data_IF_574999956196
#
_entry.id   IF_574999956196
#
_cell.length_a   1.000
_cell.length_b   1.000
_cell.length_c   1.000
_cell.angle_alpha   90.00
_cell.angle_beta   90.00
_cell.angle_gamma   90.00
#
_symmetry.space_group_name_H-M   'P 1'
#
loop_
_entity.id
_entity.type
_entity.pdbx_description
1 polymer ?
#
# COMPACT_ATOMS: atom_id res chain seq x y z
N UNK A 1 -17.22 8.79 -23.48
CA UNK A 1 -16.88 9.29 -22.19
C UNK A 1 -15.85 8.63 -21.45
N UNK A 2 -14.82 9.24 -21.53
CA UNK A 2 -13.63 8.47 -21.07
C UNK A 2 -13.53 7.31 -19.83
N UNK A 3 -13.34 6.31 -20.31
CA UNK A 3 -13.04 5.51 -18.98
C UNK A 3 -12.12 5.50 -18.24
N UNK A 4 -12.41 5.38 -16.78
CA UNK A 4 -11.97 5.30 -15.39
C UNK A 4 -10.70 4.44 -15.70
N UNK A 5 -9.39 4.92 -15.53
CA UNK A 5 -7.96 4.06 -15.43
C UNK A 5 -7.83 3.93 -13.85
N UNK A 6 -7.43 2.59 -13.57
CA UNK A 6 -6.60 2.09 -12.33
C UNK A 6 -5.31 1.32 -12.43
N UNK A 7 -4.62 2.01 -11.18
CA UNK A 7 -3.18 0.87 -11.61
C UNK A 7 -2.97 1.38 -10.18
N UNK A 8 -1.26 0.67 -9.54
CA UNK A 8 -0.65 0.79 -8.98
C UNK A 8 0.23 1.92 -8.75
N UNK A 9 1.22 1.98 -7.54
CA UNK A 9 2.32 2.66 -7.45
C UNK A 9 3.30 1.29 -6.94
N UNK A 10 4.25 0.11 -7.45
CA UNK A 10 4.43 -0.39 -6.66
C UNK A 10 5.76 -0.06 -5.89
N UNK A 11 5.55 -0.42 -5.01
CA UNK A 11 7.14 0.33 -3.78
C UNK A 11 7.92 -0.74 -3.48
N UNK A 12 8.68 -0.57 -3.08
CA UNK A 12 9.79 -1.71 -2.21
C UNK A 12 10.96 -0.60 -0.87
N UNK A 13 11.45 -1.19 -0.25
CA UNK A 13 12.19 -0.98 0.79
C UNK A 13 13.44 -1.39 0.19
N UNK A 14 14.42 -0.80 -0.33
CA UNK A 14 15.97 -1.32 -0.53
C UNK A 14 16.83 -1.45 -0.30
N UNK A 15 17.84 -1.63 0.30
CA UNK A 15 19.36 -1.30 0.88
C UNK A 15 20.32 -0.57 -0.69
N UNK A 16 20.03 0.32 0.20
CA UNK A 16 20.88 1.69 -0.97
C UNK A 16 22.24 1.99 -0.12
N UNK A 17 23.70 1.36 -0.74
CA UNK A 17 24.84 1.94 -0.02
C UNK A 17 24.91 3.69 -0.21
N UNK A 18 24.76 3.99 0.87
CA UNK A 18 25.24 5.85 0.99
C UNK A 18 26.47 5.36 0.58
N UNK A 19 27.04 6.74 -0.45
CA UNK A 19 28.18 7.13 -0.29
C UNK A 19 28.37 8.43 0.29
N UNK A 20 29.26 9.37 0.71
CA UNK A 20 29.41 10.25 1.45
C UNK A 20 30.08 11.28 -0.07
N UNK A 21 30.34 12.40 0.95
CA UNK A 21 30.99 13.84 -0.13
C UNK A 21 32.30 12.69 -0.40
N UNK A 22 33.11 11.84 0.64
CA UNK A 22 34.40 11.62 0.06
C UNK A 22 34.70 10.00 -0.28
N UNK A 23 33.03 9.67 -1.13
CA UNK A 23 33.07 8.55 -1.85
C UNK A 23 32.83 7.34 -0.73
N UNK A 24 33.17 7.44 0.63
CA UNK A 24 33.43 6.63 1.55
C UNK A 24 32.09 5.65 1.76
N UNK A 25 32.01 4.70 1.48
CA UNK A 25 30.70 3.96 1.32
C UNK A 25 30.46 3.40 3.53
N UNK A 26 30.28 4.05 3.99
CA UNK A 26 29.56 4.45 5.15
C UNK A 26 28.62 3.17 5.00
N UNK A 27 28.94 2.31 5.93
CA UNK A 27 27.67 1.46 5.95
C UNK A 27 26.37 1.63 6.36
N UNK A 28 25.82 2.84 6.66
CA UNK A 28 25.17 3.36 7.16
C UNK A 28 23.66 3.90 6.31
N UNK A 29 22.49 3.65 6.84
CA UNK A 29 21.60 2.99 6.39
C UNK A 29 20.73 3.68 6.33
N UNK A 30 19.70 4.20 6.14
CA UNK A 30 18.32 5.34 5.98
C UNK A 30 17.11 4.53 5.47
N UNK A 31 15.92 4.40 6.49
CA UNK A 31 15.17 3.17 5.42
C UNK A 31 14.13 4.68 4.33
N UNK A 32 13.66 5.74 5.17
CA UNK A 32 13.06 6.52 4.10
C UNK A 32 13.76 6.42 3.01
N UNK A 33 14.97 7.14 2.78
CA UNK A 33 15.74 7.38 1.59
C UNK A 33 16.18 6.10 0.86
N UNK A 34 15.34 4.88 0.92
CA UNK A 34 15.78 3.91 -0.06
C UNK A 34 14.37 3.28 -0.08
N UNK A 35 13.19 4.09 0.29
CA UNK A 35 12.47 3.73 -0.69
C UNK A 35 12.59 3.30 -2.47
N UNK A 36 11.85 2.66 -3.35
CA UNK A 36 12.21 2.80 -4.53
C UNK A 36 10.83 2.46 -5.56
N UNK A 37 10.37 2.87 -6.35
CA UNK A 37 9.11 2.63 -7.08
C UNK A 37 9.57 1.74 -8.62
N UNK A 38 8.69 0.77 -8.77
CA UNK A 38 8.66 0.25 -10.03
C UNK A 38 7.42 1.11 -11.08
N UNK A 39 8.42 1.68 -11.91
CA UNK A 39 8.01 1.92 -13.00
C UNK A 39 8.27 0.93 -14.52
N UNK A 40 7.19 1.05 -15.43
CA UNK A 40 6.97 0.85 -16.86
C UNK A 40 7.51 1.70 -17.58
N UNK A 41 7.99 1.07 -18.77
CA UNK A 41 7.70 1.85 -20.44
C UNK A 41 6.52 2.26 -21.09
N UNK A 42 6.27 3.18 -21.52
CA UNK A 42 4.44 3.26 -21.89
C UNK A 42 4.84 2.40 -23.62
N UNK A 43 3.97 1.30 -23.67
CA UNK A 43 3.71 0.85 -24.96
C UNK A 43 3.91 1.47 -26.06
N UNK A 44 3.72 2.85 -26.14
CA UNK A 44 3.37 3.35 -27.59
C UNK A 44 4.13 4.18 -27.86
N UNK A 45 5.08 5.25 -26.75
CA UNK A 45 6.04 5.47 -26.62
C UNK A 45 7.72 5.19 -26.68
N UNK A 46 7.78 4.06 -25.93
CA UNK A 46 8.98 3.52 -25.52
C UNK A 46 9.84 3.85 -24.51
N UNK A 47 10.01 5.41 -24.49
CA UNK A 47 10.58 5.90 -23.65
C UNK A 47 10.18 6.74 -22.39
N UNK A 48 8.72 7.14 -22.79
CA UNK A 48 8.28 8.06 -21.40
C UNK A 48 7.83 6.73 -19.99
N UNK A 49 8.23 7.13 -18.99
CA UNK A 49 8.02 6.10 -17.78
C UNK A 49 6.41 6.37 -16.84
N UNK A 50 5.97 5.47 -16.46
CA UNK A 50 4.54 5.34 -16.28
C UNK A 50 4.34 4.29 -15.49
N UNK A 51 3.70 4.44 -14.76
CA UNK A 51 3.11 3.21 -13.48
C UNK A 51 2.25 2.48 -14.39
N UNK A 52 2.43 1.30 -13.55
CA UNK A 52 1.42 0.36 -14.59
C UNK A 52 -0.44 0.39 -14.17
N UNK A 53 -1.10 0.50 -15.35
CA UNK A 53 -2.17 0.94 -15.43
C UNK A 53 -3.32 0.45 -16.47
N UNK A 54 -3.84 0.26 -16.36
CA UNK A 54 -5.39 0.06 -17.62
C UNK A 54 -6.67 0.11 -17.26
N UNK A 55 -7.62 0.03 -18.20
CA UNK A 55 -9.29 0.22 -18.03
C UNK A 55 -10.15 -0.75 -17.09
N UNK A 56 -11.02 -0.23 -16.31
CA UNK A 56 -11.79 -0.89 -15.26
C UNK A 56 -12.56 -1.72 -16.02
N UNK A 57 -12.69 -3.02 -16.02
CA UNK A 57 -13.61 -4.23 -16.71
C UNK A 57 -15.17 -3.90 -15.81
N UNK A 58 -16.29 -4.64 -16.79
CA UNK A 58 -17.41 -4.31 -16.46
C UNK A 58 -17.39 -5.24 -14.75
N UNK A 59 -17.99 -4.72 -14.22
CA UNK A 59 -18.12 -5.14 -13.11
C UNK A 59 -17.34 -5.48 -11.83
N UNK A 60 -15.48 -4.39 -11.95
CA UNK A 60 -14.58 -4.57 -11.15
C UNK A 60 -14.33 -3.70 -10.50
N UNK A 61 -14.18 -3.91 -9.86
CA UNK A 61 -13.80 -2.75 -8.68
C UNK A 61 -12.14 -2.02 -9.07
N UNK A 62 -11.98 -0.85 -8.69
CA UNK A 62 -10.77 -0.33 -8.85
C UNK A 62 -9.54 -0.61 -8.57
N UNK A 63 -9.20 -1.29 -7.18
CA UNK A 63 -8.41 -1.79 -6.59
C UNK A 63 -8.18 -3.54 -7.29
N UNK A 64 -9.23 -4.06 -8.01
CA UNK A 64 -8.92 -5.44 -8.35
C UNK A 64 -8.35 -4.96 -10.19
N UNK A 65 -8.76 -4.18 -10.73
CA UNK A 65 -8.83 -3.52 -12.06
C UNK A 65 -6.86 -2.93 -11.59
N UNK A 66 -6.45 -2.65 -10.70
CA UNK A 66 -5.63 -1.74 -10.50
C UNK A 66 -4.33 -3.16 -10.40
N UNK A 67 -4.38 -4.21 -9.57
CA UNK A 67 -3.67 -5.65 -9.04
C UNK A 67 -3.74 -5.75 -10.43
N UNK A 68 -4.68 -6.38 -11.35
CA UNK A 68 -4.57 -6.78 -12.41
C UNK A 68 -3.99 -6.47 -13.64
N UNK A 69 -4.18 -4.80 -13.96
CA UNK A 69 -3.34 -4.38 -14.75
C UNK A 69 -1.50 -4.51 -14.09
N UNK A 70 -1.28 -4.45 -12.83
CA UNK A 70 -0.04 -4.69 -12.67
C UNK A 70 0.93 -5.95 -12.47
N UNK A 71 -0.26 -6.71 -12.48
CA UNK A 71 -0.16 -8.42 -12.86
C UNK A 71 0.34 -8.31 -14.35
N UNK A 72 -0.72 -8.02 -15.32
CA UNK A 72 -0.05 -7.94 -16.68
C UNK A 72 0.73 -7.40 -17.13
N UNK A 73 0.92 -5.95 -16.84
CA UNK A 73 1.93 -4.94 -17.39
C UNK A 73 3.59 -5.59 -17.17
N UNK A 74 3.06 -6.06 -15.68
CA UNK A 74 4.72 -5.83 -14.96
C UNK A 74 5.25 -7.18 -14.38
N UNK A 75 4.43 -7.88 -13.81
CA UNK A 75 4.34 -9.44 -13.44
C UNK A 75 4.36 -9.05 -12.08
N UNK A 76 4.06 -8.24 -11.44
CA UNK A 76 3.85 -8.06 -10.05
C UNK A 76 3.09 -8.27 -8.98
N UNK A 77 2.69 -9.01 -7.67
CA UNK A 77 2.23 -9.02 -6.97
C UNK A 77 2.60 -8.18 -5.83
N UNK A 78 1.69 -7.90 -5.00
CA UNK A 78 1.67 -6.88 -3.64
C UNK A 78 0.54 -6.53 -2.75
N UNK A 79 0.99 -5.80 -1.92
CA UNK A 79 -0.32 -5.33 -0.62
C UNK A 79 -0.72 -3.87 -0.89
N UNK A 80 -2.11 -3.76 -1.27
CA UNK A 80 -2.10 -2.28 -1.62
C UNK A 80 -1.97 -1.50 0.13
N UNK A 81 -1.50 -0.48 -0.01
CA UNK A 81 -1.78 0.39 1.69
C UNK A 81 -3.19 0.82 1.41
N UNK A 82 -4.04 0.24 2.72
CA UNK A 82 -5.07 0.61 2.67
C UNK A 82 -5.49 1.94 4.17
N UNK A 83 -4.05 2.25 4.44
CA UNK A 83 -4.21 3.66 4.99
C UNK A 83 -4.75 4.87 4.36
N UNK A 84 -4.37 4.97 3.39
CA UNK A 84 -4.27 6.45 2.61
C UNK A 84 -5.53 6.16 1.57
N UNK A 85 -6.42 6.62 1.11
CA UNK A 85 -7.02 6.89 -0.29
C UNK A 85 -6.23 6.42 -1.47
N UNK A 86 -6.72 6.02 -2.34
CA UNK A 86 -5.88 6.15 -3.57
C UNK A 86 -5.86 8.01 -4.41
N UNK A 87 -4.75 7.79 -4.97
CA UNK A 87 -3.97 8.80 -5.22
C UNK A 87 -4.82 9.13 -6.08
N UNK A 88 -6.26 9.90 -7.15
CA UNK A 88 -6.35 10.34 -8.03
C UNK A 88 -5.61 11.52 -9.14
N UNK A 89 -5.44 11.27 -10.31
CA UNK A 89 -4.93 11.94 -11.19
C UNK A 89 -5.37 11.82 -12.57
N UNK A 90 -5.24 13.33 -13.28
CA UNK A 90 -6.11 13.23 -14.42
C UNK A 90 -5.06 13.20 -15.75
N UNK A 91 -5.38 12.37 -16.76
CA UNK A 91 -4.12 12.20 -17.95
C UNK A 91 -5.23 13.48 -18.91
N UNK A 92 -4.61 14.76 -18.77
CA UNK A 92 -5.42 15.67 -19.91
C UNK A 92 -5.37 15.08 -21.15
N UNK A 93 -4.37 14.54 -21.61
CA UNK A 93 -3.74 14.33 -22.83
C UNK A 93 -5.25 13.75 -23.22
N UNK A 94 -5.97 12.57 -22.26
CA UNK A 94 -6.31 11.68 -22.67
C UNK A 94 -7.65 11.75 -22.14
N UNK A 95 -7.87 12.54 -21.79
CA UNK A 95 -9.42 13.15 -20.61
C UNK A 95 -9.70 11.72 -19.51
N UNK A 96 -8.64 11.51 -19.32
CA UNK A 96 -9.05 9.72 -18.34
C UNK A 96 -8.71 10.47 -16.76
N UNK A 97 -9.43 10.13 -16.10
CA UNK A 97 -8.97 10.08 -14.55
C UNK A 97 -8.47 8.54 -14.02
N UNK A 98 -7.65 8.39 -13.76
CA UNK A 98 -6.87 7.45 -12.95
C UNK A 98 -6.67 7.66 -11.57
N UNK A 99 -6.86 6.46 -10.82
CA UNK A 99 -7.01 6.08 -9.45
C UNK A 99 -5.81 5.07 -9.26
N UNK A 100 -4.65 5.37 -8.71
CA UNK A 100 -3.14 4.54 -8.01
C UNK A 100 -3.24 4.72 -6.85
N UNK A 101 -3.02 3.22 -6.50
CA UNK A 101 -3.10 2.60 -5.16
C UNK A 101 -1.50 2.13 -5.01
N UNK A 102 -0.58 3.25 -3.77
CA UNK A 102 0.46 2.60 -3.30
C UNK A 102 -0.01 1.15 -3.10
N UNK A 103 1.17 0.26 -3.37
CA UNK A 103 1.24 -1.17 -3.10
C UNK A 103 2.70 -1.61 -3.11
N UNK A 104 3.26 -2.15 -1.72
CA UNK A 104 4.13 -2.70 -1.48
C UNK A 104 4.45 -3.88 -2.15
N UNK A 105 5.42 -4.09 -2.70
CA UNK A 105 5.72 -5.43 -3.52
C UNK A 105 5.65 -6.66 -2.69
N UNK A 106 5.71 -7.68 -3.11
CA UNK A 106 5.86 -9.00 -2.59
C UNK A 106 6.48 -9.86 -3.26
N UNK A 107 5.90 -10.14 -4.48
CA UNK A 107 6.13 -11.03 -5.07
C UNK A 107 6.83 -10.28 -6.46
N UNK A 108 7.27 -10.81 -7.64
CA UNK A 108 8.11 -10.19 -9.21
C UNK A 108 8.45 -11.59 -9.89
N UNK A 109 7.47 -11.74 -10.89
CA UNK A 109 7.65 -12.93 -11.73
C UNK A 109 8.77 -12.52 -12.82
N UNK A 110 9.10 -13.61 -13.21
CA UNK A 110 10.43 -13.53 -13.99
C UNK A 110 9.76 -13.33 -15.21
N UNK A 111 8.67 -14.47 -15.97
CA UNK A 111 7.57 -14.17 -16.87
C UNK A 111 6.57 -13.49 -16.50
N UNK A 112 5.95 -12.70 -17.84
CA UNK A 112 4.93 -11.93 -17.52
C UNK A 112 4.14 -11.31 -18.61
N UNK A 113 2.82 -11.39 -18.60
CA UNK A 113 2.23 -11.23 -19.73
C UNK A 113 2.35 -10.41 -21.01
N UNK A 114 2.88 -8.60 -20.64
CA UNK A 114 3.23 -7.90 -21.57
C UNK A 114 4.62 -8.13 -21.15
N UNK A 115 5.99 -8.57 -20.97
CA UNK A 115 7.09 -8.65 -20.97
C UNK A 115 7.77 -8.31 -22.58
N UNK A 116 7.47 -8.52 -23.56
CA UNK A 116 7.76 -8.28 -24.61
C UNK A 116 7.37 -6.68 -25.12
N UNK A 117 6.20 -5.96 -24.22
CA UNK A 117 6.11 -4.55 -24.51
C UNK A 117 6.19 -3.83 -23.74
N UNK A 118 6.67 -4.06 -22.33
CA UNK A 118 7.10 -3.14 -20.83
C UNK A 118 8.10 -3.66 -20.43
N UNK A 119 8.88 -2.57 -20.39
CA UNK A 119 10.27 -2.75 -19.35
C UNK A 119 9.91 -2.51 -18.18
N UNK A 120 10.65 -3.15 -17.08
CA UNK A 120 10.80 -2.92 -15.77
C UNK A 120 11.84 -2.02 -15.29
N UNK A 121 11.58 -0.66 -14.73
CA UNK A 121 12.19 -0.41 -14.24
C UNK A 121 12.79 0.13 -12.66
N UNK A 122 13.49 0.27 -11.69
CA UNK A 122 13.24 0.30 -10.36
C UNK A 122 14.26 1.82 -9.99
N UNK A 123 13.48 2.85 -10.01
CA UNK A 123 13.38 4.10 -9.82
C UNK A 123 13.19 4.62 -8.49
N UNK A 124 15.00 4.95 -7.38
CA UNK A 124 14.79 5.45 -6.10
C UNK A 124 13.62 6.88 -5.74
N UNK A 125 13.06 6.81 -4.72
CA UNK A 125 11.68 7.86 -5.00
C UNK A 125 13.01 9.44 -5.07
N UNK A 126 13.86 9.29 -4.08
CA UNK A 126 14.65 10.77 -4.42
C UNK A 126 15.59 11.03 -5.99
N UNK A 127 15.27 10.06 -6.76
CA UNK A 127 15.79 10.10 -7.92
C UNK A 127 14.71 10.77 -8.72
N UNK A 128 13.37 10.41 -8.22
CA UNK A 128 12.30 10.43 -8.72
C UNK A 128 11.73 12.09 -8.51
N UNK A 129 12.22 12.22 -7.70
CA UNK A 129 11.54 14.07 -7.08
C UNK A 129 12.87 15.09 -7.68
N UNK A 130 14.56 14.61 -7.54
CA UNK A 130 15.52 15.57 -7.98
C UNK A 130 15.58 15.32 -9.01
N UNK A 131 15.40 14.26 -10.28
CA UNK A 131 15.65 14.24 -11.39
C UNK A 131 14.72 13.96 -12.67
N UNK A 132 13.28 14.54 -12.00
CA UNK A 132 11.67 14.33 -13.20
C UNK A 132 12.19 14.45 -14.14
N UNK A 133 12.68 16.03 -15.05
CA UNK A 133 12.87 16.17 -16.12
C UNK A 133 13.65 15.07 -17.06
N UNK A 134 14.76 14.61 -16.34
CA UNK A 134 16.01 13.61 -17.05
C UNK A 134 14.98 12.11 -17.14
N UNK A 135 13.82 11.75 -16.47
CA UNK A 135 12.95 11.14 -16.73
C UNK A 135 11.85 10.69 -17.33
N UNK A 136 11.59 11.94 -17.95
CA UNK A 136 10.46 12.00 -18.81
C UNK A 136 9.00 11.72 -18.60
N UNK A 137 8.84 12.24 -17.12
CA UNK A 137 7.62 11.87 -16.76
C UNK A 137 6.76 13.02 -17.48
N UNK A 138 4.85 12.23 -17.38
CA UNK A 138 3.96 13.24 -17.62
C UNK A 138 3.94 13.65 -16.48
N UNK A 139 2.90 14.80 -16.40
CA UNK A 139 2.95 16.03 -15.23
C UNK A 139 1.78 15.12 -14.41
N UNK A 140 1.00 14.01 -14.42
CA UNK A 140 -0.07 13.38 -13.66
C UNK A 140 1.01 12.20 -13.36
N UNK A 141 2.42 12.12 -13.78
CA UNK A 141 2.72 10.76 -13.14
C UNK A 141 3.69 11.94 -12.13
N UNK A 142 4.21 13.10 -12.19
CA UNK A 142 5.42 13.58 -11.28
C UNK A 142 4.09 14.14 -9.93
N UNK A 143 2.69 14.00 -10.42
CA UNK A 143 1.82 14.85 -9.24
C UNK A 143 1.51 13.15 -8.24
N UNK A 144 1.41 12.05 -9.43
CA UNK A 144 1.61 10.79 -8.32
C UNK A 144 2.69 10.79 -7.32
N UNK A 145 3.83 11.17 -8.08
CA UNK A 145 4.91 11.02 -7.18
C UNK A 145 5.11 11.29 -6.18
N UNK A 146 4.58 12.81 -6.23
CA UNK A 146 4.46 13.73 -5.17
C UNK A 146 3.75 13.31 -4.03
N UNK A 147 2.58 12.98 -4.39
CA UNK A 147 1.36 12.48 -3.14
C UNK A 147 2.13 11.08 -2.50
N UNK A 148 2.96 10.31 -3.31
CA UNK A 148 3.42 9.16 -2.60
C UNK A 148 4.69 10.10 -1.78
N UNK A 149 5.26 10.91 -1.96
CA UNK A 149 6.70 11.13 -1.16
C UNK A 149 5.95 12.04 -0.41
N UNK A 150 4.76 12.58 -0.36
CA UNK A 150 4.29 13.59 1.33
C UNK A 150 3.84 12.01 2.02
N UNK A 151 3.41 11.13 1.61
CA UNK A 151 3.20 10.24 2.08
C UNK A 151 3.92 9.68 3.16
N UNK A 152 4.99 9.43 2.27
CA UNK A 152 5.60 8.49 3.29
C UNK A 152 7.16 9.73 4.31
N UNK A 153 7.10 10.30 4.32
CA UNK A 153 7.60 11.80 4.64
C UNK A 153 6.83 11.82 5.91
N UNK A 154 5.50 11.59 6.20
CA UNK A 154 5.28 11.56 7.29
C UNK A 154 5.76 9.92 8.32
N UNK A 155 5.77 9.20 7.69
CA UNK A 155 6.28 7.53 8.55
C UNK A 155 6.89 8.03 9.49
N UNK A 156 7.92 8.86 9.90
CA UNK A 156 8.57 9.00 11.15
C UNK A 156 7.75 9.49 12.19
N UNK A 157 7.33 11.08 12.18
CA UNK A 157 6.03 11.80 12.77
C UNK A 157 5.18 10.51 13.04
N UNK A 158 4.35 9.90 12.39
CA UNK A 158 3.34 8.61 12.78
C UNK A 158 4.02 7.57 13.45
N UNK A 159 5.16 7.28 13.72
CA UNK A 159 5.58 5.79 14.19
C UNK A 159 6.51 6.16 15.27
N UNK A 160 6.95 7.00 15.67
CA UNK A 160 8.04 7.63 16.57
C UNK A 160 9.47 6.19 16.20
N UNK A 161 9.55 5.96 15.07
CA UNK A 161 10.74 4.99 14.68
C UNK A 161 11.88 6.33 13.76
N UNK A 162 12.84 5.80 14.14
CA UNK A 162 14.25 6.27 13.98
C UNK A 162 14.39 5.70 12.08
N UNK A 163 13.81 6.14 11.10
CA UNK A 163 13.80 6.05 9.96
C UNK A 163 15.09 6.71 8.93
N UNK A 164 15.45 8.16 9.45
CA UNK A 164 16.45 9.19 8.90
C UNK A 164 17.73 9.13 9.62
N UNK A 165 17.87 8.55 10.71
CA UNK A 165 19.06 8.63 10.70
C UNK A 165 20.39 7.33 10.37
N UNK A 166 21.16 7.23 10.00
CA UNK A 166 22.22 5.89 9.49
C UNK A 166 21.91 4.76 10.83
N UNK A 167 21.74 4.04 10.50
CA UNK A 167 21.70 2.89 11.25
C UNK A 167 22.60 1.34 11.05
N UNK A 168 22.78 0.43 11.82
CA UNK A 168 23.78 -0.58 11.18
C UNK A 168 22.64 -1.76 10.50
N UNK A 169 23.41 -2.58 9.84
CA UNK A 169 22.60 -3.82 8.84
C UNK A 169 21.05 -4.27 9.60
N UNK A 170 21.56 -4.53 11.14
CA UNK A 170 20.33 -5.60 11.54
C UNK A 170 19.04 -4.66 12.31
N UNK A 171 19.42 -3.49 12.73
CA UNK A 171 19.26 -2.28 13.12
C UNK A 171 17.88 -1.89 11.81
N UNK A 172 18.51 -1.97 10.51
CA UNK A 172 18.02 -1.58 9.57
C UNK A 172 16.66 -2.58 8.83
N UNK A 173 17.21 -3.41 9.16
CA UNK A 173 16.28 -4.95 8.50
C UNK A 173 15.21 -5.17 9.82
N UNK A 174 15.27 -4.89 10.87
CA UNK A 174 14.21 -4.67 12.02
C UNK A 174 13.40 -3.25 11.48
N UNK A 175 14.02 -2.06 11.21
CA UNK A 175 13.16 -0.83 11.25
C UNK A 175 12.68 -0.89 9.51
N UNK A 176 12.59 -1.81 9.05
CA UNK A 176 12.44 -1.80 7.66
C UNK A 176 10.93 -3.00 7.81
N UNK A 177 11.25 -3.72 8.47
CA UNK A 177 10.03 -4.84 8.94
C UNK A 177 8.76 -3.71 9.92
N UNK A 178 9.47 -2.50 10.29
CA UNK A 178 8.29 -2.28 11.20
C UNK A 178 7.63 -1.19 10.30
N UNK A 179 8.44 -0.85 9.53
CA UNK A 179 7.69 0.41 8.37
C UNK A 179 7.14 -0.56 7.62
N UNK A 180 7.31 -1.57 6.72
CA UNK A 180 6.24 -2.46 5.99
C UNK A 180 5.10 -2.45 7.04
N UNK A 181 5.47 -3.00 8.32
CA UNK A 181 3.98 -3.57 8.92
C UNK A 181 2.90 -2.47 9.08
N UNK A 182 4.10 -0.70 9.41
CA UNK A 182 2.85 -0.08 9.36
C UNK A 182 1.96 0.41 8.64
N UNK A 183 3.06 0.51 6.78
CA UNK A 183 2.81 0.49 5.55
C UNK A 183 1.18 -0.28 5.43
N UNK A 184 1.27 -1.17 5.73
CA UNK A 184 0.02 -2.02 5.78
C UNK A 184 -0.69 -2.52 6.69
N UNK A 185 -0.95 -1.82 7.44
CA UNK A 185 -1.63 -1.57 8.73
C UNK A 185 -3.15 -0.96 8.49
N UNK A 186 -3.87 -1.29 8.29
CA UNK A 186 -5.41 -0.86 7.90
C UNK A 186 -6.42 -0.59 9.30
N UNK A 187 -6.53 0.76 9.48
CA UNK A 187 -7.26 1.16 10.60
C UNK A 187 -8.79 0.85 10.65
N UNK A 188 -9.20 0.46 9.17
CA UNK A 188 -10.30 0.37 9.60
C UNK A 188 -11.30 -1.64 9.91
N UNK A 189 -9.98 -2.01 10.05
CA UNK A 189 -9.94 -3.73 9.78
C UNK A 189 -10.42 -3.94 11.69
N UNK A 190 -9.31 -2.75 12.10
CA UNK A 190 -9.22 -3.24 13.58
C UNK A 190 -10.71 -2.52 14.44
N UNK A 191 -11.36 -1.56 13.74
CA UNK A 191 -12.95 -1.04 14.24
C UNK A 191 -13.72 -2.05 13.69
N UNK A 192 -13.91 -2.88 12.48
CA UNK A 192 -14.56 -3.54 12.39
C UNK A 192 -14.03 -5.17 13.09
N UNK A 193 -13.14 -5.40 13.91
CA UNK A 193 -12.95 -6.29 14.51
C UNK A 193 -13.45 -6.20 16.17
N UNK A 194 -13.28 -5.46 16.70
CA UNK A 194 -13.65 -4.66 17.61
C UNK A 194 -14.94 -4.43 18.10
N UNK A 195 -16.19 -4.19 16.97
CA UNK A 195 -17.51 -4.07 16.67
C UNK A 195 -18.24 -5.17 16.57
N UNK A 196 -17.61 -6.08 15.89
CA UNK A 196 -17.77 -8.10 15.82
C UNK A 196 -17.84 -8.50 17.13
N UNK A 197 -16.11 -7.95 17.93
CA UNK A 197 -16.54 -8.78 19.04
C UNK A 197 -17.36 -8.30 20.34
N UNK A 198 -17.70 -6.92 20.23
CA UNK A 198 -18.56 -5.92 21.21
C UNK A 198 -20.09 -6.97 21.39
N UNK A 199 -20.32 -6.78 20.27
CA UNK A 199 -21.55 -7.52 19.31
C UNK A 199 -21.13 -8.59 19.80
N UNK A 200 -20.59 -9.97 19.78
CA UNK A 200 -20.67 -11.21 20.11
C UNK A 200 -20.77 -10.73 21.68
N UNK A 201 -19.81 -10.01 22.64
CA UNK A 201 -19.88 -10.13 23.71
C UNK A 201 -21.43 -9.89 24.36
N UNK A 202 -22.06 -8.88 23.61
CA UNK A 202 -23.38 -8.46 24.01
C UNK A 202 -24.35 -9.25 23.84
N UNK A 203 -24.46 -10.32 22.86
CA UNK A 203 -25.02 -11.73 22.72
C UNK A 203 -24.92 -12.45 23.31
N UNK A 204 -23.46 -12.90 23.93
CA UNK A 204 -23.06 -14.05 25.09
C UNK A 204 -23.99 -13.26 26.41
N UNK A 205 -23.94 -12.26 26.45
CA UNK A 205 -24.47 -11.54 28.07
C UNK A 205 -26.24 -11.47 28.49
N UNK A 206 -26.40 -11.59 27.06
CA UNK A 206 -28.05 -11.91 27.04
C UNK A 206 -28.43 -13.10 27.07
N UNK A 207 -28.06 -13.80 26.27
CA UNK A 207 -27.80 -15.78 26.69
C UNK A 207 -28.10 -15.86 28.24
N UNK A 208 -26.86 -15.25 28.78
CA UNK A 208 -26.44 -15.58 29.91
C UNK A 208 -27.92 -15.05 31.13
N UNK A 209 -28.21 -13.70 30.95
CA UNK A 209 -29.44 -13.47 31.74
C UNK A 209 -31.13 -14.28 31.51
N UNK A 210 -30.72 -14.51 29.95
CA UNK A 210 -32.46 -15.63 30.04
C UNK A 210 -32.34 -16.63 30.92
N UNK A 211 -31.33 -17.71 31.17
CA UNK A 211 -30.89 -18.55 30.83
C UNK A 211 -31.14 -18.48 32.68
N UNK A 212 -30.29 -17.46 33.70
CA UNK A 212 -30.71 -17.39 34.83
C UNK A 212 -32.07 -17.36 35.60
N UNK A 213 -33.22 -16.73 34.33
CA UNK A 213 -34.81 -16.38 35.23
C UNK A 213 -35.24 -17.83 35.04
N UNK A 214 -34.73 -18.44 34.25
CA UNK A 214 -35.87 -20.22 34.23
C UNK A 214 -35.64 -20.92 35.35
N UNK A 215 -35.10 -20.82 36.10
CA UNK A 215 -34.57 -21.48 37.74
C UNK A 215 -35.02 -21.06 38.63
N UNK A 216 -36.05 -20.26 38.87
CA UNK A 216 -36.99 -19.15 39.92
C UNK A 216 -38.72 -19.87 40.60
N UNK A 217 -38.70 -20.81 39.95
CA UNK A 217 -40.42 -21.37 40.31
C UNK A 217 -40.50 -23.11 40.24
N UNK A 218 -40.27 -23.17 41.88
CA UNK A 218 -40.92 -24.33 42.38
C UNK A 218 -41.28 -23.28 43.47
N UNK A 219 -43.08 -23.40 43.58
CA UNK A 219 -43.52 -23.25 44.65
C UNK A 219 -44.35 -24.27 45.23
N UNK A 220 -43.65 -24.63 46.22
CA UNK A 220 -44.19 -26.02 47.18
C UNK A 220 -45.35 -25.33 48.30
N UNK A 221 -46.12 -25.98 47.59
CA UNK A 221 -47.43 -25.47 49.13
C UNK A 221 -47.35 -26.51 49.82
N UNK A 222 -48.13 -26.10 50.83
CA UNK A 222 -48.15 -26.99 52.91
C UNK A 222 -49.07 -27.74 52.32
N UNK A 223 -49.68 -28.89 52.87
CA UNK A 223 -50.63 -28.82 53.59
C UNK A 223 -50.79 -28.93 54.93
N UNK A 224 -52.34 -28.81 55.58
CA UNK A 224 -52.40 -29.15 56.95
C UNK A 224 -53.70 -28.59 57.00
N UNK A 225 -55.22 -28.94 57.21
CA UNK A 225 -55.53 -30.18 58.23
C UNK A 225 -56.93 -30.60 57.66
#
# INVERSE_FOLDING_TARGET
MAKDQSGTIPIRIKKIKLQDENGDVSGRLQVCGQFQMLMITNSSTGSERVFPKGSVKKSESLKKAAKRETMEECGIKGKILNREPPIVVTDTSKGSIIHYYPMLVTKKKKEWDEMDKRQRIWVPLDQCLSQSDQLQFKPYIHQAILSLARFISTIPSCTNINVQTPMNPDEWKQTKKMVEKYLLFDPTKQQKKQQKKDKQDQEDNSNKQSSSNESGGIIVSPTTA
#
